data_IF_815464886758
#
_entry.id   IF_815464886758
#
_cell.length_a   1.000
_cell.length_b   1.000
_cell.length_c   1.000
_cell.angle_alpha   90.00
_cell.angle_beta   90.00
_cell.angle_gamma   90.00
#
_symmetry.space_group_name_H-M   'P 1'
#
loop_
_entity.id
_entity.type
_entity.pdbx_description
1 polymer ?
2 polymer ?
3 non-polymer ?
4 water ?
#
# COMPACT_ATOMS: atom_id res chain seq x y z
N UNK A 8 13.07 -2.90 4.35
CA UNK A 8 13.17 -2.22 3.04
C UNK A 8 11.90 -2.44 2.11
N UNK A 9 10.66 -2.44 2.66
CA UNK A 9 9.45 -2.45 1.82
C UNK A 9 9.37 -1.18 0.99
N UNK A 10 10.27 -0.21 1.21
CA UNK A 10 10.14 1.10 0.55
C UNK A 10 11.00 1.09 -0.69
N UNK A 11 10.41 1.24 -1.88
CA UNK A 11 11.18 1.20 -3.12
C UNK A 11 11.13 2.63 -3.78
N UNK A 12 12.17 3.44 -3.59
CA UNK A 12 12.05 4.85 -4.10
C UNK A 12 12.10 4.96 -5.64
N UNK A 13 12.70 3.94 -6.25
CA UNK A 13 13.17 3.92 -7.65
C UNK A 13 12.12 3.51 -8.74
N UNK A 14 11.01 2.87 -8.34
CA UNK A 14 10.11 2.21 -9.30
C UNK A 14 8.74 2.86 -9.54
N UNK A 15 8.14 2.54 -10.69
CA UNK A 15 6.79 3.01 -11.08
C UNK A 15 5.71 1.98 -10.69
N UNK A 16 4.43 2.33 -10.86
CA UNK A 16 3.31 1.45 -10.55
C UNK A 16 3.38 0.16 -11.34
N UNK A 17 3.69 0.32 -12.61
CA UNK A 17 3.81 -0.79 -13.52
C UNK A 17 4.90 -1.76 -13.05
N UNK A 18 6.08 -1.21 -12.69
CA UNK A 18 7.22 -2.02 -12.26
C UNK A 18 6.90 -2.70 -10.91
N UNK A 19 6.11 -2.05 -10.06
CA UNK A 19 5.71 -2.65 -8.81
C UNK A 19 4.82 -3.86 -9.09
N UNK A 20 3.85 -3.77 -10.02
CA UNK A 20 3.06 -4.96 -10.35
C UNK A 20 3.98 -6.10 -10.81
N UNK A 21 4.96 -5.78 -11.66
CA UNK A 21 5.85 -6.80 -12.24
C UNK A 21 6.65 -7.47 -11.14
N UNK A 22 7.19 -6.69 -10.21
CA UNK A 22 7.93 -7.25 -9.11
C UNK A 22 7.03 -8.14 -8.24
N UNK A 23 5.82 -7.68 -7.95
CA UNK A 23 4.97 -8.43 -6.98
C UNK A 23 4.54 -9.75 -7.64
N UNK A 24 4.33 -9.69 -8.96
CA UNK A 24 3.77 -10.88 -9.68
C UNK A 24 4.84 -11.96 -9.89
N UNK A 25 6.11 -11.57 -9.89
CA UNK A 25 7.22 -12.49 -10.21
C UNK A 25 8.09 -12.84 -9.04
N UNK A 26 8.21 -11.93 -8.04
CA UNK A 26 9.05 -12.27 -6.83
C UNK A 26 8.23 -12.26 -5.56
N UNK A 27 6.94 -11.97 -5.67
CA UNK A 27 6.13 -11.99 -4.46
C UNK A 27 5.19 -13.19 -4.35
N UNK A 28 4.43 -13.24 -3.23
CA UNK A 28 3.39 -14.25 -3.00
C UNK A 28 2.12 -13.46 -2.61
N UNK A 29 0.98 -14.14 -2.49
CA UNK A 29 -0.23 -13.42 -2.03
C UNK A 29 0.06 -12.87 -0.60
N UNK A 30 -0.14 -11.58 -0.38
CA UNK A 30 0.20 -10.98 0.91
C UNK A 30 1.40 -10.07 0.77
N UNK A 31 2.18 -10.22 -0.32
CA UNK A 31 3.38 -9.39 -0.51
C UNK A 31 2.96 -7.93 -0.75
N UNK A 32 3.79 -6.98 -0.32
CA UNK A 32 3.44 -5.56 -0.56
C UNK A 32 4.71 -4.77 -0.62
N UNK A 33 4.61 -3.59 -1.19
CA UNK A 33 5.68 -2.63 -1.08
C UNK A 33 5.07 -1.20 -1.12
N UNK A 34 5.89 -0.20 -0.79
CA UNK A 34 5.48 1.23 -0.96
C UNK A 34 6.39 1.83 -1.99
N UNK A 35 5.87 2.80 -2.74
CA UNK A 35 6.62 3.38 -3.89
C UNK A 35 6.13 4.85 -4.11
N UNK A 36 6.83 5.63 -4.97
CA UNK A 36 6.34 7.01 -5.31
C UNK A 36 5.03 6.96 -6.09
N UNK A 37 4.11 7.88 -5.77
CA UNK A 37 2.81 8.07 -6.48
C UNK A 37 3.07 8.86 -7.77
N UNK A 38 2.59 8.33 -8.90
CA UNK A 38 2.65 8.98 -10.22
C UNK A 38 1.67 10.15 -10.26
N UNK A 39 0.40 9.85 -10.00
CA UNK A 39 -0.65 10.87 -9.92
C UNK A 39 -0.55 11.90 -8.79
N UNK A 40 0.25 11.67 -7.75
CA UNK A 40 0.56 12.78 -6.83
C UNK A 40 2.07 12.92 -6.58
N UNK A 41 2.79 13.63 -7.48
CA UNK A 41 4.25 13.78 -7.29
C UNK A 41 4.62 14.07 -5.80
N UNK A 42 5.72 13.50 -5.32
CA UNK A 42 6.12 13.72 -3.94
C UNK A 42 5.41 12.86 -2.88
N UNK A 43 4.27 12.24 -3.23
CA UNK A 43 3.56 11.33 -2.30
C UNK A 43 3.82 9.83 -2.57
N UNK A 44 3.32 8.96 -1.70
CA UNK A 44 3.55 7.47 -1.82
C UNK A 44 2.29 6.63 -1.99
N UNK A 45 2.48 5.42 -2.48
CA UNK A 45 1.40 4.47 -2.69
C UNK A 45 1.86 3.07 -2.28
N UNK A 46 0.97 2.30 -1.70
CA UNK A 46 1.21 0.90 -1.38
C UNK A 46 0.77 0.07 -2.57
N UNK A 47 1.57 -0.91 -2.99
CA UNK A 47 1.15 -1.86 -4.01
C UNK A 47 1.11 -3.21 -3.29
N UNK A 48 -0.05 -3.89 -3.34
CA UNK A 48 -0.28 -5.11 -2.55
C UNK A 48 -0.74 -6.26 -3.47
N UNK A 49 -0.18 -7.45 -3.28
CA UNK A 49 -0.66 -8.59 -4.06
C UNK A 49 -1.70 -9.33 -3.31
N UNK A 50 -2.80 -9.64 -3.98
CA UNK A 50 -3.76 -10.55 -3.38
C UNK A 50 -4.48 -11.36 -4.48
N UNK A 51 -4.64 -12.65 -4.22
CA UNK A 51 -5.24 -13.58 -5.21
C UNK A 51 -4.59 -13.48 -6.55
N UNK A 52 -3.27 -13.55 -6.61
CA UNK A 52 -2.55 -13.34 -7.88
C UNK A 52 -2.73 -12.04 -8.69
N UNK A 53 -3.30 -10.96 -8.13
CA UNK A 53 -3.41 -9.66 -8.85
C UNK A 53 -2.93 -8.57 -7.86
N UNK A 54 -2.68 -7.35 -8.34
CA UNK A 54 -2.05 -6.30 -7.53
C UNK A 54 -3.10 -5.18 -7.41
N UNK A 55 -3.29 -4.62 -6.21
CA UNK A 55 -4.14 -3.44 -5.96
C UNK A 55 -3.20 -2.31 -5.48
N UNK A 56 -3.57 -1.05 -5.69
CA UNK A 56 -2.74 0.06 -5.28
C UNK A 56 -3.56 0.96 -4.37
N UNK A 57 -2.91 1.48 -3.32
CA UNK A 57 -3.63 2.20 -2.30
C UNK A 57 -2.82 3.50 -2.04
N UNK A 58 -3.43 4.65 -2.29
CA UNK A 58 -2.76 5.92 -2.08
C UNK A 58 -2.69 6.27 -0.61
N UNK A 59 -1.53 6.82 -0.28
CA UNK A 59 -1.24 7.24 1.11
C UNK A 59 -1.31 8.78 1.09
N UNK A 60 -2.13 9.36 1.94
CA UNK A 60 -2.19 10.86 2.03
C UNK A 60 -1.14 11.37 3.03
N UNK A 61 -0.38 12.41 2.68
CA UNK A 61 0.48 13.04 3.60
C UNK A 61 -0.07 14.49 3.69
N UNK A 62 -0.68 14.89 4.81
CA UNK A 62 -1.25 16.22 4.85
C UNK A 62 -0.17 17.16 5.36
N UNK A 63 0.96 16.68 5.83
CA UNK A 63 1.89 17.60 6.52
C UNK A 63 1.70 17.55 8.04
N UNK A 64 0.51 17.15 8.50
CA UNK A 64 0.24 16.96 9.94
C UNK A 64 0.17 15.47 10.32
N UNK A 65 -0.08 14.60 9.34
CA UNK A 65 -0.11 13.15 9.65
C UNK A 65 -0.17 12.46 8.34
N UNK A 66 -0.04 11.13 8.41
CA UNK A 66 -0.20 10.31 7.22
C UNK A 66 -1.48 9.47 7.47
N UNK A 67 -2.20 9.18 6.41
CA UNK A 67 -3.34 8.23 6.56
C UNK A 67 -3.66 7.68 5.16
N UNK A 68 -4.75 6.92 5.05
CA UNK A 68 -5.12 6.32 3.76
C UNK A 68 -6.31 7.08 3.24
N UNK A 69 -6.26 8.41 3.32
CA UNK A 69 -7.42 9.27 2.99
C UNK A 69 -8.59 8.82 3.83
N UNK A 70 -8.39 8.55 5.11
CA UNK A 70 -9.42 7.98 5.97
C UNK A 70 -8.76 7.05 6.98
N UNK A 71 -9.47 6.71 8.06
CA UNK A 71 -8.96 5.73 9.03
C UNK A 71 -7.96 6.38 10.00
N UNK A 72 -7.19 5.55 10.70
CA UNK A 72 -6.25 5.98 11.70
C UNK A 72 -5.15 6.92 11.11
N UNK A 73 -4.72 7.90 11.90
CA UNK A 73 -3.70 8.88 11.53
C UNK A 73 -2.37 8.54 12.18
N UNK A 74 -1.27 8.76 11.45
CA UNK A 74 0.07 8.32 11.88
C UNK A 74 1.04 9.49 11.74
N UNK A 75 2.08 9.55 12.58
CA UNK A 75 3.07 10.63 12.43
C UNK A 75 4.03 10.28 11.32
N UNK A 76 4.29 8.96 11.07
CA UNK A 76 5.28 8.60 10.02
C UNK A 76 4.75 7.52 9.12
N UNK A 77 5.37 7.39 7.96
CA UNK A 77 4.88 6.33 7.01
C UNK A 77 5.21 4.95 7.57
N UNK A 78 6.40 4.75 8.20
CA UNK A 78 6.75 3.43 8.76
C UNK A 78 5.73 3.01 9.83
N UNK A 79 5.25 3.95 10.63
CA UNK A 79 4.30 3.60 11.71
C UNK A 79 2.91 3.23 11.04
N UNK A 80 2.55 3.87 9.97
CA UNK A 80 1.30 3.52 9.24
C UNK A 80 1.46 2.07 8.72
N UNK A 81 2.60 1.80 8.08
CA UNK A 81 2.83 0.43 7.55
C UNK A 81 2.79 -0.59 8.65
N UNK A 82 3.52 -0.33 9.72
CA UNK A 82 3.52 -1.22 10.85
C UNK A 82 2.10 -1.48 11.37
N UNK A 83 1.28 -0.43 11.50
CA UNK A 83 -0.02 -0.58 12.09
C UNK A 83 -0.88 -1.53 11.21
N UNK A 84 -0.82 -1.35 9.89
CA UNK A 84 -1.65 -2.23 9.02
C UNK A 84 -1.08 -3.65 8.89
N UNK A 85 0.23 -3.85 9.10
CA UNK A 85 0.80 -5.21 9.14
C UNK A 85 0.34 -5.91 10.43
N UNK A 86 0.11 -5.14 11.50
CA UNK A 86 -0.31 -5.70 12.79
C UNK A 86 -1.81 -5.87 12.95
N UNK A 87 -2.60 -5.17 12.15
CA UNK A 87 -4.05 -5.10 12.36
C UNK A 87 -4.65 -5.51 11.01
N UNK A 88 -4.75 -6.83 10.82
CA UNK A 88 -5.07 -7.43 9.51
C UNK A 88 -6.50 -7.21 9.02
N UNK A 89 -7.39 -6.76 9.90
CA UNK A 89 -8.79 -6.59 9.52
C UNK A 89 -9.20 -5.17 9.17
N UNK A 90 -8.27 -4.23 9.30
CA UNK A 90 -8.56 -2.78 9.36
C UNK A 90 -8.52 -2.09 8.02
N UNK A 91 -8.00 -2.79 7.01
CA UNK A 91 -7.84 -2.24 5.70
C UNK A 91 -8.82 -2.89 4.76
N UNK A 92 -9.91 -2.22 4.51
CA UNK A 92 -11.09 -2.84 3.84
C UNK A 92 -11.63 -2.00 2.66
N UNK A 93 -12.02 -2.67 1.56
CA UNK A 93 -12.53 -2.00 0.35
C UNK A 93 -13.95 -1.39 0.49
N UNK A 94 -14.39 -0.67 -0.55
CA UNK A 94 -15.77 -0.14 -0.62
C UNK A 94 -16.73 -1.30 -0.40
N UNK A 95 -16.50 -2.40 -1.14
CA UNK A 95 -17.34 -3.61 -1.10
C UNK A 95 -17.01 -4.55 0.08
N UNK A 96 -16.12 -4.11 0.96
CA UNK A 96 -15.92 -4.78 2.24
C UNK A 96 -14.87 -5.88 2.34
N UNK A 97 -14.13 -6.17 1.26
CA UNK A 97 -13.10 -7.23 1.36
C UNK A 97 -11.81 -6.67 1.88
N UNK A 98 -11.06 -7.52 2.56
CA UNK A 98 -9.89 -7.04 3.27
C UNK A 98 -8.67 -7.08 2.33
N UNK A 99 -7.79 -6.08 2.45
CA UNK A 99 -6.50 -6.12 1.79
C UNK A 99 -5.47 -6.29 2.89
N UNK A 100 -4.67 -7.36 2.82
CA UNK A 100 -3.76 -7.70 3.91
C UNK A 100 -2.33 -7.35 3.56
N UNK A 101 -1.67 -6.54 4.40
CA UNK A 101 -0.26 -6.25 4.17
C UNK A 101 0.45 -7.33 4.98
N UNK A 102 0.86 -8.42 4.37
CA UNK A 102 1.43 -9.48 5.17
C UNK A 102 2.95 -9.47 5.09
N UNK A 103 3.49 -9.43 3.86
CA UNK A 103 4.92 -9.75 3.67
C UNK A 103 5.66 -8.65 2.92
N UNK A 104 6.48 -7.87 3.60
CA UNK A 104 7.17 -6.78 2.86
C UNK A 104 8.02 -7.36 1.76
N UNK A 105 7.97 -6.77 0.59
CA UNK A 105 8.79 -7.26 -0.51
C UNK A 105 10.06 -6.39 -0.50
N UNK A 106 11.17 -6.95 -0.10
CA UNK A 106 12.36 -6.14 0.18
C UNK A 106 13.27 -5.95 -1.02
N UNK B 2 -3.78 0.33 -13.97
CA UNK B 2 -3.49 -0.02 -12.54
C UNK B 2 -4.79 0.12 -11.81
N UNK B 3 -5.12 -0.91 -11.03
CA UNK B 3 -6.33 -0.90 -10.23
C UNK B 3 -6.06 -0.27 -8.82
N UNK B 4 -6.65 0.91 -8.55
CA UNK B 4 -6.54 1.61 -7.27
C UNK B 4 -7.75 1.27 -6.42
N UNK B 5 -7.56 0.74 -5.22
CA UNK B 5 -8.71 0.36 -4.38
C UNK B 5 -9.45 1.57 -3.89
N UNK B 6 -10.76 1.40 -3.68
CA UNK B 6 -11.61 2.42 -3.06
C UNK B 6 -11.95 1.88 -1.65
N UNK B 7 -11.49 2.58 -0.60
CA UNK B 7 -11.56 2.06 0.80
C UNK B 7 -12.82 2.37 1.69
N UNK B 8 -13.03 1.62 2.78
CA UNK B 8 -13.94 1.94 3.92
C UNK B 8 -15.29 1.17 3.92
X LIG C 1 -7.37 -6.28 13.59
X LIG C 1 -7.09 -5.93 12.19
X LIG C 1 -8.80 -6.01 13.76
X LIG C 1 -6.96 -7.67 13.82
X LIG C 1 -6.66 -5.46 14.58
#
# INVERSE_FOLDING_TARGET
GSHMTSRRWFHPNITGVEAENLLLTRGVDGSFLARPSKSNPGDFTLSVRRNGAVTHIKIQNTGDYYDLYGGEKFATLAELVQYYMEHHGQLKEKNGDVIELKYPLNCAD
RLNYAQLWHR
SO4 S O1 O2 O3 O4
#
